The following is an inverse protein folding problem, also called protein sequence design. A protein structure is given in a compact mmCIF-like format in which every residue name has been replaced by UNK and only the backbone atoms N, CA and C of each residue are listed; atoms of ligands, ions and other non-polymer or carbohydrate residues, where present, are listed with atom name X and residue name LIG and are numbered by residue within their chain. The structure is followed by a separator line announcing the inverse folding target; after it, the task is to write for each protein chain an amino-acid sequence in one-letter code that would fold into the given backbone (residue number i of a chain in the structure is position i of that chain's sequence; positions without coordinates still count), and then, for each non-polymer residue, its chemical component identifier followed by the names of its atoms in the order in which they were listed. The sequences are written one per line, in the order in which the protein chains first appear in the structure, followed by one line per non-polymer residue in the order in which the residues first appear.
data_IF_085405023393
#
_entry.id   IF_085405023393
#
_cell.length_a   1.000
_cell.length_b   1.000
_cell.length_c   1.000
_cell.angle_alpha   90.00
_cell.angle_beta   90.00
_cell.angle_gamma   90.00
#
_symmetry.space_group_name_H-M   'P 1'
#
loop_
_entity.id
_entity.type
_entity.pdbx_description
1 polymer ?
#
# COMPACT_ATOMS: atom_id res chain seq x y z
N UNK A 1 9.17 20.13 13.76
CA UNK A 1 9.30 19.30 15.50
C UNK A 1 10.34 18.27 15.20
N UNK A 2 11.16 17.34 15.40
CA UNK A 2 12.21 16.40 15.76
C UNK A 2 11.07 14.78 15.95
N UNK A 3 11.25 14.15 15.17
CA UNK A 3 10.76 12.48 15.23
C UNK A 3 11.44 12.14 16.76
N UNK A 4 10.91 11.57 17.04
CA UNK A 4 11.40 10.54 18.16
C UNK A 4 11.49 10.07 17.69
N UNK A 5 10.97 9.05 16.79
CA UNK A 5 10.94 7.22 16.62
C UNK A 5 11.61 7.26 14.78
N UNK A 6 11.97 5.88 14.24
CA UNK A 6 12.66 5.84 13.41
C UNK A 6 11.34 5.05 12.38
N UNK A 7 11.35 5.28 10.65
CA UNK A 7 10.37 4.61 10.04
C UNK A 7 11.04 4.42 8.81
N UNK A 8 10.21 3.35 8.54
CA UNK A 8 10.32 2.97 6.60
C UNK A 8 9.46 3.12 6.19
N UNK A 9 9.13 3.71 5.09
CA UNK A 9 8.52 3.21 4.21
C UNK A 9 8.91 2.72 2.92
N UNK A 10 7.76 1.78 2.40
CA UNK A 10 8.02 0.30 1.56
C UNK A 10 7.18 0.91 0.56
N UNK A 11 7.46 0.95 -1.29
CA UNK A 11 6.48 0.67 -2.52
C UNK A 11 6.85 -0.51 -3.35
N UNK A 12 6.37 -1.15 -4.00
CA UNK A 12 6.63 -1.71 -5.51
C UNK A 12 5.83 -0.99 -6.39
N UNK A 13 6.55 -0.55 -7.00
CA UNK A 13 6.24 0.18 -8.14
C UNK A 13 6.00 -0.69 -9.68
N UNK A 14 4.62 -0.66 -9.93
CA UNK A 14 5.03 -1.83 -11.50
C UNK A 14 5.50 -0.81 -12.69
N UNK A 15 5.72 -1.27 -13.79
CA UNK A 15 6.09 -0.64 -15.34
C UNK A 15 5.04 0.45 -15.53
N UNK A 16 3.66 -0.54 -15.59
CA UNK A 16 3.12 0.40 -16.02
C UNK A 16 1.75 1.14 -15.09
N UNK A 17 2.74 1.52 -13.87
CA UNK A 17 2.26 3.11 -12.66
C UNK A 17 2.56 3.85 -13.18
N UNK A 18 4.11 4.31 -14.06
CA UNK A 18 5.21 5.41 -13.65
C UNK A 18 4.07 6.86 -14.30
N UNK A 19 3.00 6.52 -14.58
CA UNK A 19 1.87 7.98 -14.64
C UNK A 19 1.77 8.66 -13.18
N UNK A 20 1.70 7.29 -12.56
CA UNK A 20 1.31 7.84 -11.16
C UNK A 20 2.09 8.15 -10.32
N UNK A 21 3.07 7.49 -10.07
CA UNK A 21 4.26 7.69 -9.48
C UNK A 21 4.94 8.90 -9.07
N UNK A 22 4.80 9.85 -10.29
CA UNK A 22 5.36 11.78 -9.78
C UNK A 22 4.26 12.27 -8.92
N UNK A 23 3.24 11.54 -8.45
CA UNK A 23 2.07 12.67 -7.58
C UNK A 23 2.35 11.77 -6.04
N UNK A 24 2.66 10.37 -6.37
CA UNK A 24 3.20 9.40 -4.92
C UNK A 24 4.63 9.89 -4.20
N UNK A 25 5.12 10.26 -5.14
CA UNK A 25 6.35 10.73 -4.58
C UNK A 25 6.41 11.97 -4.15
N UNK A 26 5.73 13.18 -4.41
CA UNK A 26 5.45 14.10 -4.45
C UNK A 26 4.62 14.24 -2.87
N UNK A 27 3.85 13.24 -2.62
CA UNK A 27 3.08 13.54 -1.58
C UNK A 27 3.97 12.90 -0.67
N UNK A 28 4.72 12.52 -0.68
CA UNK A 28 5.96 11.70 0.11
C UNK A 28 6.87 12.53 0.88
N UNK A 29 7.55 13.86 -0.50
CA UNK A 29 8.57 14.44 -0.16
C UNK A 29 8.08 15.98 0.68
N UNK A 30 6.38 15.69 0.46
CA UNK A 30 5.37 17.24 1.36
C UNK A 30 5.65 17.01 2.74
N UNK A 31 5.43 15.37 3.03
CA UNK A 31 5.36 14.72 4.48
C UNK A 31 6.78 14.56 4.45
N UNK A 32 7.81 14.76 4.28
CA UNK A 32 8.92 14.30 4.73
C UNK A 32 9.18 15.90 5.02
N UNK A 33 9.18 16.84 4.44
CA UNK A 33 9.30 18.27 3.93
C UNK A 33 8.44 19.26 5.22
N UNK A 34 7.57 18.50 5.63
CA UNK A 34 6.48 19.09 6.83
C UNK A 34 6.94 18.31 7.93
N UNK A 35 7.95 17.90 8.50
CA UNK A 35 8.92 17.68 9.54
C UNK A 35 10.09 18.82 9.64
N UNK A 36 9.98 19.45 10.67
CA UNK A 36 10.88 20.94 10.54
C UNK A 36 12.01 20.47 11.82
N UNK A 37 12.58 19.07 11.36
CA UNK A 37 13.72 19.00 12.44
C UNK A 37 14.13 17.95 12.05
N UNK A 38 15.15 16.68 12.85
CA UNK A 38 15.74 15.84 12.37
C UNK A 38 14.69 14.46 11.90
N UNK A 39 14.67 13.49 11.30
CA UNK A 39 13.96 12.85 10.89
C UNK A 39 14.88 11.26 10.89
N UNK A 40 14.56 10.12 10.83
CA UNK A 40 15.29 9.12 10.27
C UNK A 40 13.82 8.26 9.67
N UNK A 41 13.60 8.39 8.85
CA UNK A 41 13.01 7.98 7.49
C UNK A 41 13.39 7.27 6.57
N UNK A 42 13.41 5.94 6.53
CA UNK A 42 13.55 5.47 5.28
C UNK A 42 12.90 4.79 4.29
N UNK A 43 13.01 5.18 2.97
CA UNK A 43 12.49 5.25 1.95
C UNK A 43 12.84 4.26 1.14
N UNK A 44 12.06 2.65 0.89
CA UNK A 44 12.60 1.74 -0.19
C UNK A 44 11.50 1.80 -1.08
N UNK A 45 11.75 1.54 -2.39
CA UNK A 45 11.24 1.56 -3.86
C UNK A 45 11.82 -0.05 -4.63
N UNK A 46 11.30 -0.51 -4.74
CA UNK A 46 11.40 -2.10 -6.27
C UNK A 46 10.54 -1.46 -7.11
N UNK A 47 11.75 -0.95 -8.54
CA UNK A 47 10.49 -0.81 -9.61
C UNK A 47 10.61 -2.14 -10.15
N UNK A 48 9.65 -2.74 -10.77
CA UNK A 48 9.15 -4.47 -11.29
C UNK A 48 8.88 -3.49 -13.05
N UNK A 49 10.03 -4.22 -13.29
CA UNK A 49 9.88 -3.76 -15.34
C UNK A 49 9.65 -5.25 -15.29
N UNK A 50 9.51 -6.80 -14.64
CA UNK A 50 9.42 -8.07 -15.43
C UNK A 50 7.98 -7.79 -16.11
N UNK A 51 8.15 -8.51 -17.11
CA UNK A 51 7.09 -8.97 -18.08
C UNK A 51 6.65 -10.19 -18.27
N UNK A 52 6.91 -11.20 -17.53
CA UNK A 52 6.95 -12.44 -17.81
C UNK A 52 5.55 -12.67 -17.39
N UNK A 53 4.78 -12.40 -16.26
CA UNK A 53 3.52 -12.45 -16.48
C UNK A 53 2.88 -11.96 -17.28
N UNK A 54 3.27 -11.01 -18.17
CA UNK A 54 2.43 -9.64 -19.61
C UNK A 54 2.97 -9.97 -20.48
N UNK A 55 2.48 -11.07 -21.65
CA UNK A 55 3.53 -10.84 -22.71
C UNK A 55 2.74 -9.63 -23.22
N UNK A 56 4.06 -8.49 -23.07
CA UNK A 56 3.74 -7.11 -23.71
C UNK A 56 4.46 -7.14 -24.81
N UNK A 57 3.74 -6.48 -26.30
CA UNK A 57 4.40 -6.11 -27.45
C UNK A 57 5.45 -5.20 -27.02
N UNK A 58 6.73 -5.87 -26.98
CA UNK A 58 7.70 -4.71 -26.61
C UNK A 58 8.65 -4.15 -27.52
N UNK A 59 7.68 -4.04 -29.20
CA UNK A 59 7.63 -3.43 -29.93
C UNK A 59 6.71 -1.77 -29.92
N UNK A 60 6.18 -1.96 -28.91
CA UNK A 60 4.88 -0.67 -28.02
C UNK A 60 5.61 -0.28 -26.95
N UNK A 61 6.34 -0.62 -26.16
CA UNK A 61 7.13 -0.33 -25.16
C UNK A 61 8.70 -0.53 -25.36
N UNK A 62 9.58 0.46 -24.99
CA UNK A 62 10.85 0.04 -24.33
C UNK A 62 11.23 0.40 -23.07
N UNK A 63 11.50 -1.03 -22.30
CA UNK A 63 11.32 -1.27 -21.09
C UNK A 63 12.95 0.22 -20.61
N UNK A 64 13.58 0.11 -21.36
CA UNK A 64 14.78 1.40 -21.44
C UNK A 64 14.28 2.83 -20.90
N UNK A 65 13.53 2.94 -21.83
CA UNK A 65 12.93 4.30 -22.08
C UNK A 65 11.94 4.51 -20.12
N UNK A 66 10.86 3.42 -20.37
CA UNK A 66 10.19 3.61 -18.88
C UNK A 66 11.34 3.66 -18.19
N UNK A 67 12.43 2.93 -18.02
CA UNK A 67 13.31 2.84 -16.34
C UNK A 67 13.99 4.20 -16.24
N UNK A 68 14.28 4.89 -17.46
CA UNK A 68 15.17 6.27 -17.31
C UNK A 68 14.18 7.00 -17.35
N UNK A 69 12.78 6.72 -17.74
CA UNK A 69 12.03 8.39 -17.30
C UNK A 69 11.31 7.79 -15.35
N UNK A 70 11.45 6.46 -15.28
CA UNK A 70 11.05 6.28 -13.61
C UNK A 70 12.17 6.68 -12.59
N UNK A 71 13.24 6.74 -13.17
CA UNK A 71 14.41 7.19 -12.08
C UNK A 71 14.20 8.33 -12.37
N UNK A 72 14.57 9.28 -13.65
CA UNK A 72 14.30 11.01 -13.56
C UNK A 72 12.89 11.39 -12.89
N UNK A 73 12.17 10.80 -12.58
CA UNK A 73 11.15 11.07 -11.44
C UNK A 73 11.30 11.04 -10.16
N UNK A 74 12.44 9.98 -9.82
CA UNK A 74 12.56 9.66 -8.70
C UNK A 74 13.97 10.40 -8.64
N UNK A 75 14.64 11.25 -8.94
CA UNK A 75 15.73 11.78 -9.08
C UNK A 75 15.14 13.57 -8.68
N UNK A 76 13.97 13.57 -9.94
CA UNK A 76 13.32 15.28 -9.54
C UNK A 76 12.65 15.28 -8.33
N UNK A 77 11.83 14.21 -7.83
CA UNK A 77 11.25 14.24 -6.67
C UNK A 77 11.81 14.16 -5.52
N UNK A 78 12.64 13.41 -5.36
CA UNK A 78 13.21 13.14 -4.05
C UNK A 78 15.34 13.25 -4.06
N UNK A 79 15.35 14.55 -4.43
CA UNK A 79 16.62 15.39 -4.79
C UNK A 79 17.34 15.20 -3.57
N UNK A 80 17.25 15.27 -2.63
CA UNK A 80 17.58 15.61 -1.32
C UNK A 80 17.43 15.06 -0.35
N UNK A 81 16.39 13.91 -0.59
CA UNK A 81 15.74 12.96 0.16
C UNK A 81 16.57 11.64 0.49
N UNK A 82 17.25 10.66 1.27
CA UNK A 82 18.15 9.90 0.85
C UNK A 82 17.01 8.54 0.54
N UNK A 83 17.02 7.32 -0.54
CA UNK A 83 16.14 6.54 -0.61
C UNK A 83 16.98 5.36 -1.13
N UNK A 84 16.60 4.15 -1.19
CA UNK A 84 17.15 2.97 -1.69
C UNK A 84 15.95 2.71 -2.84
N UNK A 85 16.26 2.61 -3.72
CA UNK A 85 15.72 1.86 -5.08
C UNK A 85 16.41 0.79 -6.03
N UNK A 86 15.44 0.11 -5.86
CA UNK A 86 16.28 -1.29 -7.00
C UNK A 86 15.35 -1.12 -8.16
N UNK A 87 15.79 -1.77 -9.07
CA UNK A 87 14.65 -2.44 -10.50
C UNK A 87 14.98 -4.38 -10.29
N UNK A 88 13.92 -4.95 -10.45
CA UNK A 88 13.40 -6.08 -10.84
C UNK A 88 12.74 -6.56 -12.36
N UNK A 89 13.72 -7.19 -12.90
CA UNK A 89 14.34 -7.71 -14.31
C UNK A 89 13.52 -8.91 -14.97
N UNK A 90 14.54 -10.17 -13.66
CA UNK A 90 14.43 -11.62 -13.89
C UNK A 90 13.57 -12.17 -13.36
N UNK A 91 12.68 -11.97 -12.12
CA UNK A 91 11.82 -12.94 -11.59
C UNK A 91 10.30 -12.36 -11.35
N UNK A 92 9.59 -13.45 -11.36
CA UNK A 92 8.30 -13.21 -11.08
C UNK A 92 8.20 -12.62 -9.73
N UNK A 93 8.16 -11.18 -9.64
CA UNK A 93 7.70 -10.76 -8.35
C UNK A 93 6.90 -9.80 -8.44
N UNK A 94 6.49 -10.08 -6.36
CA UNK A 94 4.91 -9.61 -6.74
C UNK A 94 4.75 -8.58 -5.48
N UNK A 95 3.84 -8.49 -4.75
CA UNK A 95 3.49 -7.24 -3.92
C UNK A 95 3.36 -7.78 -2.74
N UNK A 96 3.57 -9.11 -2.64
CA UNK A 96 3.26 -10.13 -1.28
C UNK A 96 4.66 -10.66 -1.30
N UNK A 97 6.06 -10.78 -2.15
CA UNK A 97 7.37 -10.82 -1.86
C UNK A 97 7.86 -9.54 -1.53
N UNK A 98 7.87 -8.40 -2.42
CA UNK A 98 8.27 -7.45 -1.40
C UNK A 98 7.61 -6.43 -0.44
N UNK A 99 6.75 -6.72 0.13
CA UNK A 99 6.18 -6.27 1.09
C UNK A 99 6.78 -7.61 2.64
N UNK A 100 6.79 -8.72 2.37
CA UNK A 100 7.44 -9.66 2.88
C UNK A 100 9.09 -9.34 3.08
N UNK A 101 9.75 -9.21 2.42
CA UNK A 101 11.27 -8.81 2.06
C UNK A 101 11.14 -7.46 2.69
N UNK A 102 10.09 -6.41 2.25
CA UNK A 102 10.29 -4.78 3.35
C UNK A 102 10.57 -5.19 4.35
N UNK A 103 9.62 -5.39 5.09
CA UNK A 103 9.91 -6.03 6.60
C UNK A 103 10.24 -6.54 6.94
N UNK A 104 10.84 -8.16 6.32
CA UNK A 104 12.16 -8.48 7.00
C UNK A 104 13.46 -7.74 7.22
N UNK A 105 13.69 -6.83 6.12
CA UNK A 105 14.89 -5.90 5.96
C UNK A 105 14.71 -4.84 7.05
N UNK A 106 13.74 -3.89 7.44
CA UNK A 106 13.51 -2.96 8.25
C UNK A 106 13.10 -3.32 9.55
N UNK A 107 12.75 -4.19 10.05
CA UNK A 107 11.84 -4.20 11.19
C UNK A 107 12.84 -4.34 12.32
N UNK A 108 13.91 -4.72 12.22
CA UNK A 108 15.39 -4.25 13.24
C UNK A 108 15.73 -3.02 13.09
N UNK A 109 16.02 -1.98 12.40
CA UNK A 109 16.20 -0.59 11.48
C UNK A 109 15.42 0.17 12.75
N UNK A 110 13.87 0.07 12.40
CA UNK A 110 13.25 1.23 12.33
C UNK A 110 11.94 0.47 13.62
N UNK A 111 11.28 1.31 14.05
CA UNK A 111 10.53 1.34 15.61
C UNK A 111 9.43 1.35 14.69
N UNK A 112 8.82 1.52 13.27
CA UNK A 112 7.42 1.51 12.48
C UNK A 112 7.71 1.59 11.11
N UNK A 113 6.78 0.63 10.76
CA UNK A 113 7.07 0.15 8.95
C UNK A 113 5.53 0.80 8.67
N UNK A 114 5.57 1.04 7.29
CA UNK A 114 4.67 1.77 6.38
C UNK A 114 4.53 0.97 4.74
N UNK A 115 3.48 0.24 4.13
CA UNK A 115 3.39 0.09 3.29
C UNK A 115 2.38 0.93 2.32
N UNK A 116 3.72 1.58 1.41
CA UNK A 116 3.32 2.59 0.47
C UNK A 116 2.62 1.61 -1.29
N UNK A 117 1.68 2.37 -1.46
CA UNK A 117 1.61 1.96 -2.69
C UNK A 117 1.38 2.94 -3.68
N UNK A 118 1.87 2.87 -5.17
CA UNK A 118 1.72 4.06 -5.99
C UNK A 118 0.90 4.83 -6.33
N UNK A 119 -0.53 4.40 -5.63
CA UNK A 119 -1.70 5.11 -5.94
C UNK A 119 -1.96 5.65 -4.91
N UNK A 120 -1.53 5.47 -3.91
CA UNK A 120 -1.65 6.59 -2.42
C UNK A 120 -1.11 7.39 -2.60
N UNK A 121 -1.93 8.95 -2.10
CA UNK A 121 -1.12 10.18 -1.58
C UNK A 121 -1.16 10.09 -0.33
N UNK A 122 -0.05 10.02 0.08
CA UNK A 122 0.53 10.69 1.30
C UNK A 122 0.25 11.61 2.28
N UNK A 123 -0.56 12.01 3.31
CA UNK A 123 -1.16 13.11 3.87
C UNK A 123 0.12 13.79 4.62
N UNK A 124 0.54 15.47 4.41
CA UNK A 124 1.55 15.67 5.01
C UNK A 124 1.86 15.63 6.29
N UNK A 125 0.58 15.05 7.13
CA UNK A 125 1.01 14.87 8.66
C UNK A 125 1.73 13.71 8.93
N UNK A 126 1.47 12.75 8.11
CA UNK A 126 1.82 11.19 8.20
C UNK A 126 3.15 10.68 9.41
N UNK A 127 3.99 11.17 9.08
CA UNK A 127 4.82 10.84 9.71
C UNK A 127 4.90 11.99 11.36
N UNK A 128 4.25 12.62 11.72
CA UNK A 128 4.19 13.30 12.79
C UNK A 128 3.39 12.79 13.41
N UNK A 129 1.91 12.24 12.82
CA UNK A 129 0.96 11.75 13.41
C UNK A 129 1.04 10.22 14.16
N UNK A 130 1.77 9.48 13.18
CA UNK A 130 2.26 8.14 13.69
C UNK A 130 3.48 8.08 14.77
N UNK A 131 4.37 9.33 14.81
CA UNK A 131 5.68 9.79 15.57
C UNK A 131 4.87 9.67 17.24
N UNK A 132 3.55 10.69 17.18
CA UNK A 132 2.83 10.70 18.26
C UNK A 132 2.15 9.80 18.63
N UNK A 133 1.60 8.81 17.90
CA UNK A 133 0.77 7.61 18.43
C UNK A 133 1.84 6.37 18.37
N UNK A 134 2.98 5.99 17.99
CA UNK A 134 3.75 5.12 18.52
C UNK A 134 4.33 5.81 19.86
N UNK A 135 4.87 6.87 19.87
CA UNK A 135 5.35 7.26 21.73
C UNK A 135 4.47 7.45 22.44
N UNK A 136 3.24 7.77 22.61
CA UNK A 136 2.04 7.14 23.40
C UNK A 136 1.42 5.98 23.73
N UNK A 137 1.65 4.97 22.75
CA UNK A 137 1.29 3.42 23.05
C UNK A 137 1.97 2.77 23.38
N UNK A 138 3.59 2.73 22.86
CA UNK A 138 4.70 1.48 22.58
C UNK A 138 5.21 1.12 24.46
N UNK A 139 4.81 1.66 25.23
CA UNK A 139 5.24 1.35 26.32
C UNK A 139 4.25 0.15 26.88
N UNK A 140 2.99 0.08 26.86
CA UNK A 140 1.79 -0.04 27.17
C UNK A 140 1.29 -1.34 25.98
N UNK A 141 1.49 -0.94 24.92
CA UNK A 141 0.93 -1.55 23.42
C UNK A 141 1.79 -1.57 22.73
N UNK A 142 3.36 -2.41 22.59
CA UNK A 142 4.18 -2.31 21.72
C UNK A 142 3.96 -2.79 20.05
N UNK A 143 3.02 -3.42 19.80
CA UNK A 143 2.64 -4.08 19.13
C UNK A 143 1.65 -3.84 18.55
N UNK A 144 1.47 -3.36 17.27
CA UNK A 144 0.07 -2.75 16.48
C UNK A 144 -0.37 -2.23 15.51
N UNK A 145 -1.30 -2.58 14.64
CA UNK A 145 -1.24 -2.14 13.34
C UNK A 145 -2.27 -0.52 13.09
N UNK A 146 -2.22 0.33 12.28
CA UNK A 146 -3.06 1.44 12.06
C UNK A 146 -2.89 1.76 10.67
N UNK A 147 -4.01 2.55 10.50
CA UNK A 147 -4.54 2.60 8.63
C UNK A 147 -4.90 4.45 8.87
N UNK A 148 -4.95 5.05 8.05
CA UNK A 148 -5.41 6.61 7.86
C UNK A 148 -6.71 6.27 7.10
N UNK A 149 -7.55 6.96 7.75
CA UNK A 149 -8.96 6.96 6.86
C UNK A 149 -9.02 6.93 5.35
N UNK A 150 -9.61 6.26 4.72
CA UNK A 150 -9.61 6.20 3.64
C UNK A 150 -11.09 6.38 2.58
N UNK A 151 -11.14 6.87 1.64
CA UNK A 151 -12.74 6.67 0.78
C UNK A 151 -13.33 5.32 1.08
N UNK A 152 -12.81 4.06 1.28
CA UNK A 152 -13.65 3.02 1.85
C UNK A 152 -12.79 2.08 2.57
N UNK A 153 -13.53 2.86 4.28
CA UNK A 153 -13.27 1.77 5.38
C UNK A 153 -14.15 1.58 5.74
N UNK A 154 -13.91 0.45 6.63
CA UNK A 154 -15.17 -0.76 7.24
C UNK A 154 -15.02 -0.67 9.20
N UNK A 155 -15.93 -0.83 9.61
CA UNK A 155 -16.52 -0.51 10.89
C UNK A 155 -15.75 -2.62 11.18
N UNK A 156 -16.10 -2.75 12.78
CA UNK A 156 -15.59 -3.87 13.25
C UNK A 156 -17.17 -4.90 12.61
N UNK A 157 -18.36 -4.56 12.16
CA UNK A 157 -18.95 -5.61 11.72
C UNK A 157 -19.22 -5.61 10.02
N UNK A 158 -17.52 -5.23 9.49
CA UNK A 158 -17.83 -4.92 8.15
C UNK A 158 -18.31 -4.48 7.30
N UNK A 159 -19.58 -3.57 7.78
CA UNK A 159 -20.01 -2.76 7.48
C UNK A 159 -19.23 -1.06 7.11
N UNK A 160 -19.49 0.02 5.83
CA UNK A 160 -18.80 0.42 5.42
C UNK A 160 -19.12 1.45 6.67
N UNK A 161 -17.57 2.68 6.80
CA UNK A 161 -17.61 3.70 8.18
C UNK A 161 -18.36 4.51 6.63
N UNK A 162 -19.72 5.60 7.64
CA UNK A 162 -19.56 6.85 7.03
C UNK A 162 -18.99 7.57 7.34
N UNK A 163 -17.85 8.59 6.35
CA UNK A 163 -17.28 9.73 6.62
C UNK A 163 -18.31 11.17 6.20
N UNK A 164 -19.11 11.31 7.24
CA UNK A 164 -19.55 12.90 7.10
C UNK A 164 -18.81 13.74 6.82
N UNK A 165 -17.34 13.92 7.70
CA UNK A 165 -16.07 14.91 7.03
C UNK A 165 -15.59 14.89 5.82
N UNK A 166 -15.99 13.74 5.17
CA UNK A 166 -15.44 13.42 3.74
C UNK A 166 -16.58 13.58 2.87
N UNK A 167 -17.86 13.14 2.87
CA UNK A 167 -18.82 12.83 2.34
C UNK A 167 -20.12 13.26 2.75
N UNK A 168 -20.53 14.11 2.01
CA UNK A 168 -22.23 14.24 2.38
C UNK A 168 -23.37 13.90 1.94
N UNK A 169 -22.43 12.31 1.10
CA UNK A 169 -23.41 11.69 0.66
C UNK A 169 -23.12 10.55 1.51
N UNK A 170 -24.33 9.70 2.08
CA UNK A 170 -24.21 8.38 2.50
C UNK A 170 -24.01 7.45 1.78
N UNK A 171 -23.21 6.16 2.38
CA UNK A 171 -22.93 4.96 1.71
C UNK A 171 -24.06 4.08 1.52
N UNK A 172 -23.83 3.96 -0.48
CA UNK A 172 -24.95 3.27 -1.07
C UNK A 172 -24.28 1.75 -1.50
N UNK A 173 -24.45 0.88 -1.25
CA UNK A 173 -23.77 -0.56 -1.53
C UNK A 173 -23.94 -0.81 -3.12
N UNK A 174 -23.38 -1.01 -3.49
CA UNK A 174 -23.09 -1.21 -5.13
C UNK A 174 -22.77 0.26 -5.52
N UNK A 175 -23.49 1.05 -5.57
CA UNK A 175 -22.79 2.62 -5.88
C UNK A 175 -21.62 3.36 -5.76
N UNK A 176 -20.76 2.87 -7.12
CA UNK A 176 -19.27 2.93 -6.99
C UNK A 176 -19.32 4.23 -7.33
N UNK A 177 -20.39 4.96 -8.17
CA UNK A 177 -19.66 6.66 -8.73
C UNK A 177 -19.95 7.14 -7.91
N UNK A 178 -20.23 7.00 -6.38
CA UNK A 178 -20.78 7.58 -5.33
C UNK A 178 -19.53 7.95 -4.58
N UNK A 179 -19.22 7.02 -4.68
CA UNK A 179 -17.59 6.70 -3.91
C UNK A 179 -16.73 7.30 -4.09
N UNK A 180 -16.48 6.54 -5.67
CA UNK A 180 -15.59 6.99 -6.16
C UNK A 180 -15.12 8.80 -7.13
N UNK A 181 -16.03 8.98 -7.19
CA UNK A 181 -15.69 10.47 -8.10
C UNK A 181 -15.28 11.28 -7.38
N UNK A 182 -15.87 11.06 -5.73
CA UNK A 182 -15.09 12.63 -5.10
C UNK A 182 -13.60 12.48 -4.91
N UNK A 183 -13.33 11.40 -3.64
CA UNK A 183 -12.19 11.20 -3.10
C UNK A 183 -11.04 10.17 -3.95
N UNK A 184 -11.26 9.53 -5.24
CA UNK A 184 -10.50 9.16 -5.70
C UNK A 184 -9.64 9.94 -6.68
N UNK A 185 -10.18 11.37 -6.80
CA UNK A 185 -9.73 12.16 -7.73
C UNK A 185 -8.77 13.80 -7.11
N UNK A 186 -9.43 13.73 -5.69
CA UNK A 186 -8.48 14.33 -4.72
C UNK A 186 -6.93 14.64 -5.35
N UNK A 187 -6.12 15.90 -5.55
CA UNK A 187 -5.08 16.18 -5.73
C UNK A 187 -4.41 16.10 -4.50
N UNK A 188 -3.25 16.83 -4.49
CA UNK A 188 -2.49 16.74 -2.87
C UNK A 188 -2.61 17.77 -2.03
N UNK A 189 -2.95 18.93 -2.83
CA UNK A 189 -3.21 19.88 -2.22
C UNK A 189 -4.79 20.46 -1.37
N UNK A 190 -5.46 19.72 -2.41
CA UNK A 190 -6.91 19.56 -2.00
C UNK A 190 -6.94 18.29 -0.70
N UNK A 191 -6.32 17.21 -0.86
CA UNK A 191 -5.64 16.69 0.68
C UNK A 191 -5.36 17.02 1.51
N UNK A 192 -4.26 17.67 1.44
CA UNK A 192 -3.29 18.58 2.59
C UNK A 192 -4.56 19.50 2.82
N UNK A 193 -4.99 20.18 2.70
CA UNK A 193 -6.58 21.92 2.66
C UNK A 193 -7.48 20.92 3.44
N UNK A 194 -7.71 19.69 3.20
CA UNK A 194 -9.20 18.82 4.06
C UNK A 194 -8.36 18.25 5.40
N UNK A 195 -6.96 18.18 5.19
CA UNK A 195 -6.75 17.41 6.69
C UNK A 195 -6.51 18.62 7.37
N UNK A 196 -5.91 19.40 7.06
CA UNK A 196 -5.66 20.73 7.82
C UNK A 196 -6.45 21.50 8.60
N UNK A 197 -7.80 20.84 8.06
CA UNK A 197 -8.83 21.82 8.58
C UNK A 197 -9.24 20.92 10.76
N UNK A 198 -8.13 19.74 10.57
CA UNK A 198 -8.41 18.70 11.40
C UNK A 198 -7.62 19.51 12.73
N UNK A 199 -8.26 20.36 14.32
CA UNK A 199 -7.78 20.48 15.06
C UNK A 199 -7.11 19.23 16.02
N UNK A 200 -8.10 18.89 16.63
CA UNK A 200 -7.96 17.41 16.92
C UNK A 200 -7.95 15.88 16.24
N UNK A 201 -7.08 15.39 16.51
CA UNK A 201 -6.84 13.74 16.00
C UNK A 201 -8.21 13.02 16.46
N UNK A 202 -9.29 11.94 15.67
CA UNK A 202 -10.17 11.30 15.83
C UNK A 202 -9.09 9.62 15.88
N UNK A 203 -8.64 9.06 17.16
CA UNK A 203 -8.17 7.94 16.85
C UNK A 203 -9.05 6.60 17.51
N UNK A 204 -8.54 5.86 16.89
CA UNK A 204 -9.87 5.04 17.54
C UNK A 204 -9.27 3.67 17.13
N UNK A 205 -9.79 2.37 17.96
CA UNK A 205 -9.27 1.29 18.32
C UNK A 205 -10.32 0.64 17.94
N UNK A 206 -10.17 -0.42 16.58
CA UNK A 206 -11.35 -1.69 15.99
C UNK A 206 -10.87 -2.54 16.70
N UNK A 207 -11.97 -3.16 17.60
CA UNK A 207 -11.64 -4.60 17.96
C UNK A 207 -11.44 -5.78 17.08
N UNK A 208 -11.68 -6.06 15.86
CA UNK A 208 -12.08 -6.46 15.01
C UNK A 208 -10.79 -6.39 14.15
N UNK A 209 -9.96 -7.47 13.49
CA UNK A 209 -9.06 -7.47 12.19
C UNK A 209 -9.78 -6.77 10.87
N UNK A 210 -9.54 -5.91 10.75
CA UNK A 210 -10.24 -5.27 9.72
C UNK A 210 -8.79 -4.44 8.66
N UNK A 211 -8.99 -4.92 7.90
CA UNK A 211 -7.51 -3.85 6.97
C UNK A 211 -8.15 -2.90 6.05
N UNK A 212 -6.73 -2.14 5.98
CA UNK A 212 -6.86 -1.57 4.18
C UNK A 212 -5.40 -1.82 4.07
N UNK A 213 -5.30 -2.48 2.89
CA UNK A 213 -3.50 -2.52 2.41
C UNK A 213 -3.06 -1.15 2.22
N UNK A 214 -4.06 0.29 1.78
CA UNK A 214 -3.63 0.85 0.78
C UNK A 214 -3.08 2.07 2.53
N UNK A 215 -1.88 1.99 2.40
CA UNK A 215 -0.60 2.58 3.78
C UNK A 215 -1.25 1.75 5.07
N UNK A 216 -0.76 1.12 5.15
CA UNK A 216 -0.94 -0.19 6.32
C UNK A 216 -0.03 0.26 7.13
N UNK A 217 0.05 0.77 8.67
CA UNK A 217 1.29 0.93 9.34
C UNK A 217 1.10 0.18 10.12
N UNK A 218 2.08 -0.48 10.93
CA UNK A 218 2.55 -1.42 11.93
C UNK A 218 3.68 -1.46 12.56
N UNK A 219 3.84 -1.07 14.11
CA UNK A 219 4.93 -0.98 14.63
C UNK A 219 6.01 -2.28 14.39
N UNK A 220 7.39 -2.60 14.21
CA UNK A 220 8.45 -3.33 13.76
C UNK A 220 8.21 -4.29 15.14
N UNK A 221 8.19 -4.39 16.06
CA UNK A 221 7.35 -5.18 16.94
C UNK A 221 6.55 -6.40 16.62
N UNK A 222 5.38 -6.03 15.67
CA UNK A 222 4.71 -7.05 15.12
C UNK A 222 5.86 -8.03 14.35
N UNK A 223 5.95 -7.30 13.67
CA UNK A 223 7.15 -8.13 12.28
C UNK A 223 8.18 -9.10 13.26
N UNK A 224 8.90 -8.70 14.08
CA UNK A 224 9.84 -9.35 15.09
C UNK A 224 9.42 -10.16 15.86
N UNK A 225 8.00 -10.64 16.24
CA UNK A 225 6.96 -11.76 17.02
C UNK A 225 7.04 -12.57 16.26
N UNK A 226 7.04 -12.47 14.59
CA UNK A 226 6.79 -13.10 13.93
C UNK A 226 6.16 -13.38 13.33
N UNK A 227 5.08 -12.51 13.00
CA UNK A 227 4.15 -11.63 11.90
C UNK A 227 4.88 -11.46 10.78
N UNK A 228 4.67 -11.95 9.31
CA UNK A 228 4.98 -11.82 8.36
C UNK A 228 4.30 -12.22 7.52
N UNK A 229 4.23 -11.54 6.04
CA UNK A 229 3.71 -12.16 5.05
C UNK A 229 3.84 -13.58 4.76
N UNK A 230 2.88 -14.58 4.78
CA UNK A 230 3.47 -16.49 4.46
C UNK A 230 4.19 -16.30 3.28
N UNK A 231 5.01 -17.19 2.73
CA UNK A 231 5.75 -17.70 1.33
C UNK A 231 4.47 -18.64 1.08
N UNK A 232 3.59 -18.78 1.42
CA UNK A 232 2.38 -19.83 0.46
C UNK A 232 1.93 -18.71 -0.21
N UNK A 233 1.84 -17.20 0.36
CA UNK A 233 0.98 -16.01 -0.28
C UNK A 233 2.40 -15.61 -1.79
N UNK A 234 2.00 -16.08 -3.28
CA UNK A 234 2.76 -15.66 -3.89
C UNK A 234 1.93 -14.46 -5.03
N UNK A 235 1.13 -13.79 -4.40
CA UNK A 235 0.51 -13.07 -5.86
C UNK A 235 -0.27 -12.28 -5.34
N UNK A 236 -1.79 -12.23 -4.97
CA UNK A 236 -2.59 -11.23 -4.19
C UNK A 236 -3.21 -11.75 -2.66
N UNK A 237 -3.43 -10.64 -1.89
CA UNK A 237 -4.58 -11.02 -0.44
C UNK A 237 -3.14 -10.93 0.61
N UNK A 238 -1.98 -10.65 0.26
CA UNK A 238 -0.65 -10.50 1.22
C UNK A 238 -1.24 -9.78 2.50
N UNK A 239 -2.05 -8.68 2.41
CA UNK A 239 -2.35 -7.59 3.29
C UNK A 239 -3.76 -8.77 3.89
N UNK A 240 -4.86 -9.21 3.99
CA UNK A 240 -5.71 -10.18 4.28
C UNK A 240 -4.97 -11.73 4.85
N UNK A 241 -3.77 -11.74 4.20
CA UNK A 241 -2.97 -12.75 5.12
C UNK A 241 -2.33 -12.35 6.42
N UNK A 242 -1.26 -11.21 5.89
CA UNK A 242 -0.99 -11.07 7.39
C UNK A 242 -2.02 -10.52 8.50
N UNK A 243 -2.93 -9.77 8.11
CA UNK A 243 -4.06 -9.93 9.17
C UNK A 243 -4.54 -10.74 9.84
N UNK A 244 -4.76 -12.16 8.98
CA UNK A 244 -5.72 -13.36 10.08
C UNK A 244 -4.15 -13.74 9.84
N UNK A 245 -2.92 -13.59 10.05
CA UNK A 245 -1.77 -14.49 11.11
C UNK A 245 -1.94 -13.81 11.90
N UNK A 246 -1.27 -12.06 12.07
CA UNK A 246 -1.83 -11.20 13.11
C UNK A 246 -2.94 -11.97 14.34
N UNK A 247 -4.43 -12.34 13.68
CA UNK A 247 -5.48 -12.68 14.54
C UNK A 247 -4.93 -14.06 15.30
N UNK A 248 -4.30 -14.84 13.94
CA UNK A 248 -4.36 -16.31 14.68
C UNK A 248 -3.26 -16.39 15.68
N UNK A 249 -2.22 -15.26 15.80
CA UNK A 249 -0.97 -15.73 16.38
C UNK A 249 -1.39 -14.92 18.15
N UNK A 250 -2.24 -13.98 17.64
CA UNK A 250 -2.86 -13.02 19.26
C UNK A 250 -3.65 -12.67 19.91
N UNK A 251 -4.79 -13.62 18.75
CA UNK A 251 -6.39 -13.58 19.03
C UNK A 251 -6.89 -12.36 19.78
N UNK A 252 -6.65 -11.48 18.69
CA UNK A 252 -7.37 -10.02 18.76
C UNK A 252 -6.46 -8.98 20.47
N UNK A 253 -5.57 -9.37 20.19
CA UNK A 253 -4.83 -8.88 21.61
C UNK A 253 -4.03 -7.24 21.25
N UNK A 254 -3.86 -7.76 19.56
CA UNK A 254 -3.07 -6.58 19.37
C UNK A 254 -3.93 -5.51 18.81
N UNK A 255 -4.09 -3.95 18.74
CA UNK A 255 -5.00 -3.07 18.81
C UNK A 255 -4.83 -2.75 17.21
N UNK A 256 -5.83 -2.39 16.72
CA UNK A 256 -5.89 -1.76 15.34
C UNK A 256 -5.98 -0.32 15.08
N UNK A 257 -5.27 0.70 14.99
CA UNK A 257 -5.96 2.64 15.38
C UNK A 257 -6.45 2.59 13.81
N UNK A 258 -7.20 2.93 14.05
CA UNK A 258 -7.70 4.19 13.06
C UNK A 258 -8.11 5.45 12.86
N UNK A 259 -7.13 6.42 12.04
CA UNK A 259 -7.03 7.26 12.24
C UNK A 259 -8.11 8.08 11.61
N UNK A 260 -9.20 8.26 12.11
CA UNK A 260 -10.60 8.35 11.36
C UNK A 260 -10.43 9.83 10.40
N UNK A 261 -10.12 10.73 10.99
CA UNK A 261 -10.11 12.19 10.52
C UNK A 261 -8.89 12.62 9.64
N UNK A 262 -8.41 11.62 9.35
CA UNK A 262 -7.16 12.55 8.62
C UNK A 262 -7.14 11.58 7.06
N UNK A 263 -7.48 11.94 5.96
CA UNK A 263 -7.84 11.13 4.69
C UNK A 263 -6.44 11.01 4.12
N UNK A 264 -6.10 9.85 3.93
CA UNK A 264 -5.26 9.03 2.86
C UNK A 264 -5.44 9.04 1.72
N UNK A 265 -5.76 9.41 0.18
CA UNK A 265 -6.40 9.40 -0.74
C UNK A 265 -5.82 8.26 -1.52
N UNK A 266 -6.51 7.56 -1.77
CA UNK A 266 -6.58 6.16 -2.72
C UNK A 266 -6.48 6.95 -4.45
N UNK A 267 -5.62 7.03 -5.00
CA UNK A 267 -5.93 7.80 -6.31
C UNK A 267 -6.03 6.66 -7.34
N UNK A 268 -7.20 7.39 -8.52
CA UNK A 268 -8.29 6.64 -9.23
C UNK A 268 -8.04 8.09 -10.30
N UNK A 269 -7.38 8.35 -10.77
CA UNK A 269 -7.40 9.94 -11.41
C UNK A 269 -6.79 8.63 -12.99
N UNK A 270 -6.27 7.98 -12.51
CA UNK A 270 -5.21 7.38 -13.95
C UNK A 270 -5.67 6.40 -14.18
N UNK A 271 -6.65 6.30 -15.44
CA UNK A 271 -7.52 5.03 -15.85
C UNK A 271 -7.11 4.11 -16.43
N UNK A 272 -5.95 4.36 -17.41
CA UNK A 272 -5.10 3.35 -18.03
C UNK A 272 -4.51 2.37 -16.91
N UNK A 273 -4.02 2.90 -15.59
CA UNK A 273 -3.57 1.90 -14.84
C UNK A 273 -5.06 1.46 -14.63
N UNK A 274 -6.53 1.72 -14.34
CA UNK A 274 -7.11 1.01 -13.70
C UNK A 274 -7.49 -0.05 -15.14
N UNK A 275 -7.77 0.67 -16.15
CA UNK A 275 -7.73 -0.10 -17.74
C UNK A 275 -6.96 -1.23 -17.74
N UNK A 276 -5.57 -1.02 -17.38
CA UNK A 276 -4.28 -2.20 -18.03
C UNK A 276 -4.76 -3.24 -16.54
N UNK A 277 -4.89 -2.82 -15.23
CA UNK A 277 -5.17 -3.78 -14.30
C UNK A 277 -6.12 -4.64 -14.67
N UNK A 278 -7.12 -3.92 -14.74
CA UNK A 278 -8.60 -4.43 -15.71
C UNK A 278 -8.48 -5.42 -16.99
N UNK A 279 -7.36 -5.74 -17.46
CA UNK A 279 -7.17 -5.93 -18.83
C UNK A 279 -8.11 -5.34 -19.84
N UNK A 280 -8.38 -4.19 -20.05
CA UNK A 280 -9.46 -3.62 -20.76
C UNK A 280 -8.13 -2.59 -21.92
N UNK A 281 -7.22 -2.46 -21.81
CA UNK A 281 -6.23 -1.64 -22.68
C UNK A 281 -6.25 -2.22 -24.07
N UNK A 282 -6.60 -1.68 -24.89
CA UNK A 282 -6.09 -2.16 -26.11
C UNK A 282 -4.44 -1.63 -26.49
N UNK A 283 -4.03 -2.65 -27.70
CA UNK A 283 -2.81 -2.78 -28.12
C UNK A 283 -1.86 -1.30 -28.39
N UNK A 284 -2.89 -0.55 -28.81
CA UNK A 284 -2.52 1.21 -29.52
C UNK A 284 -2.43 2.20 -28.08
N UNK A 285 -3.15 1.71 -27.32
CA UNK A 285 -2.10 2.67 -25.63
C UNK A 285 -0.78 2.48 -25.44
N UNK A 286 -0.78 4.09 -25.32
CA UNK A 286 0.96 4.03 -24.44
C UNK A 286 1.33 2.92 -23.51
N UNK A 287 0.40 2.12 -23.09
CA UNK A 287 0.58 1.67 -21.85
C UNK A 287 0.82 -0.26 -22.56
N UNK A 288 1.02 -0.23 -23.28
CA UNK A 288 1.57 -1.42 -24.61
C UNK A 288 0.34 -2.77 -23.83
N UNK A 289 -1.09 -2.40 -23.82
CA UNK A 289 -2.11 -3.30 -23.49
C UNK A 289 -1.87 -4.62 -23.30
N UNK A 290 -2.32 -4.49 -22.16
CA UNK A 290 -2.29 -6.04 -20.73
C UNK A 290 -3.67 -6.96 -21.69
N UNK A 291 -3.16 -7.86 -22.27
CA UNK A 291 -4.46 -8.46 -22.02
C UNK A 291 -4.45 -9.29 -21.01
N UNK A 292 -5.60 -9.43 -19.81
CA UNK A 292 -5.80 -10.04 -18.66
C UNK A 292 -5.76 -11.61 -19.28
N UNK A 293 -4.73 -12.25 -18.91
CA UNK A 293 -4.50 -13.30 -19.28
C UNK A 293 -5.58 -14.35 -18.43
N UNK A 294 -5.83 -15.96 -18.85
CA UNK A 294 -6.47 -16.50 -18.23
C UNK A 294 -5.74 -16.69 -16.89
N UNK A 295 -4.38 -16.68 -16.73
CA UNK A 295 -3.38 -16.51 -15.40
C UNK A 295 -4.30 -15.90 -14.18
N UNK A 296 -4.28 -15.00 -14.72
CA UNK A 296 -4.86 -13.90 -13.60
C UNK A 296 -5.44 -14.25 -12.86
N UNK A 297 -6.73 -14.68 -12.92
CA UNK A 297 -8.18 -15.00 -12.60
C UNK A 297 -7.78 -16.43 -11.13
N UNK A 298 -6.36 -17.63 -12.25
CA UNK A 298 -6.16 -18.24 -11.93
C UNK A 298 -5.25 -18.45 -10.53
N UNK A 299 -4.16 -17.45 -10.77
CA UNK A 299 -3.45 -16.91 -10.04
C UNK A 299 -4.33 -16.10 -8.35
N UNK A 300 -4.77 -15.41 -9.32
CA UNK A 300 -5.94 -15.00 -7.73
C UNK A 300 -7.02 -15.90 -6.90
N UNK A 301 -7.15 -16.37 -7.78
CA UNK A 301 -8.14 -18.16 -6.93
C UNK A 301 -7.00 -18.91 -5.87
N UNK A 302 -5.96 -19.39 -6.48
CA UNK A 302 -5.31 -20.18 -5.57
C UNK A 302 -4.00 -19.14 -4.20
N UNK A 303 -4.09 -17.82 -4.68
CA UNK A 303 -3.64 -16.82 -3.72
C UNK A 303 -4.59 -16.31 -3.10
N UNK A 304 -5.84 -16.49 -3.16
CA UNK A 304 -6.79 -16.54 -1.99
C UNK A 304 -7.03 -17.96 -1.44
N UNK A 305 -7.17 -18.94 -2.15
CA UNK A 305 -7.41 -20.20 -1.66
C UNK A 305 -6.11 -20.69 -0.41
N UNK A 306 -5.00 -20.00 -0.21
CA UNK A 306 -3.39 -20.27 0.28
C UNK A 306 -3.86 -19.39 1.18
N UNK A 307 -4.38 -18.04 1.21
CA UNK A 307 -4.53 -17.24 2.11
C UNK A 307 -5.47 -17.57 3.35
N UNK A 308 -6.40 -18.18 2.88
CA UNK A 308 -7.54 -18.58 3.82
C UNK A 308 -7.31 -19.99 4.16
N UNK A 309 -6.50 -20.84 3.94
CA UNK A 309 -6.16 -22.55 4.43
C UNK A 309 -4.83 -22.46 4.53
N UNK A 310 -3.53 -20.93 4.74
CA UNK A 310 -2.31 -21.09 5.53
C UNK A 310 -1.82 -21.63 6.85
N UNK A 311 -3.43 -21.87 7.52
CA UNK A 311 -3.35 -23.03 9.04
C UNK A 311 -3.94 -23.94 8.87
N UNK A 312 -3.96 -24.42 7.65
CA UNK A 312 -4.81 -25.77 7.42
C UNK A 312 -4.27 -26.88 6.77
N UNK A 313 -3.90 -28.24 6.57
CA UNK A 313 -3.20 -29.64 5.97
C UNK A 313 -3.73 -29.16 4.52
N UNK A 314 -3.88 -28.18 3.90
CA UNK A 314 -4.83 -27.90 2.51
C UNK A 314 -3.10 -27.96 1.26
N UNK A 315 -3.61 -28.12 0.10
CA UNK A 315 -2.40 -27.88 -0.68
C UNK A 315 -2.28 -26.44 -0.72
N UNK A 316 -0.97 -26.27 -0.70
CA UNK A 316 -0.69 -24.71 -1.17
C UNK A 316 -0.12 -25.03 -2.31
N UNK A 317 -0.57 -23.96 -3.15
CA UNK A 317 -0.72 -23.67 -4.80
C UNK A 317 0.67 -22.81 -4.48
N UNK A 318 1.29 -22.80 -6.21
CA UNK A 318 2.13 -22.22 -6.39
C UNK A 318 2.48 -21.62 -7.76
N UNK A 319 3.21 -20.47 -8.25
CA UNK A 319 3.39 -20.41 -9.89
C UNK A 319 3.54 -21.24 -10.61
N UNK A 320 3.77 -22.38 -10.17
CA UNK A 320 4.25 -23.66 -11.02
C UNK A 320 2.24 -24.45 -11.60
N UNK A 321 1.53 -24.35 -10.51
CA UNK A 321 0.35 -24.71 -10.69
C UNK A 321 -0.81 -23.63 -11.72
N UNK A 322 -0.36 -22.64 -11.57
CA UNK A 322 -0.93 -21.46 -12.26
C UNK A 322 -0.71 -21.82 -13.33
N UNK A 323 0.65 -22.47 -14.29
CA UNK A 323 0.95 -22.10 -15.62
C UNK A 323 0.93 -23.76 -16.22
N UNK A 324 1.16 -25.04 -15.63
CA UNK A 324 1.24 -26.14 -15.92
C UNK A 324 -0.15 -27.00 -15.29
N UNK A 325 -1.06 -26.13 -15.15
CA UNK A 325 -2.58 -26.87 -14.28
C UNK A 325 -3.11 -26.73 -15.60
#
# INVERSE_FOLDING_TARGET
MKLNNKFAIGCLIQWYEIEMIGEYLESLENAINFIKGEADIKIDMCFNINQDLEKVDTKLISMEEISEKFYSIVEEKLKDIPYTCWTNEDDIYTIADYRREFNEQYCDEVDVLMWGESDSLIPRQTFQILDNLHSSVKENTPKYVSFFSTCKMWDESWLPIEHTEFTDKPFIDGDTENWWSLRYNMNIDEMNAFNDKVEELDIRVINQYKFNGCGLVMSSDVVKSGVNIPKSLFFIHEDTAFMLQLQQLFGGKIPQYVIKNILLVHNRKHTKKRSYVKGELKTDDVSGGRLRHDWYKKASDMSHHNCYNMFNQSKIYTWKDVFNG
#
